data_IF_753096027120
#
_entry.id   IF_753096027120
#
_cell.length_a   1.000
_cell.length_b   1.000
_cell.length_c   1.000
_cell.angle_alpha   90.00
_cell.angle_beta   90.00
_cell.angle_gamma   90.00
#
_symmetry.space_group_name_H-M   'P 1'
#
loop_
_entity.id
_entity.type
_entity.pdbx_description
1 polymer ?
#
# COMPACT_ATOMS: atom_id res chain seq x y z
N UNK A 1 5.09 -1.05 18.26
CA UNK A 1 4.48 -0.37 17.14
C UNK A 1 2.56 -0.38 17.55
N UNK A 2 2.18 0.59 18.48
CA UNK A 2 0.84 0.38 18.88
C UNK A 2 -0.15 1.04 17.54
N UNK A 3 -1.25 1.30 17.12
CA UNK A 3 -2.24 1.56 16.61
C UNK A 3 -3.43 1.80 16.42
N UNK A 4 -3.84 2.75 16.39
CA UNK A 4 -5.68 3.18 16.59
C UNK A 4 -5.72 3.62 15.35
N UNK A 5 -7.09 2.92 14.92
CA UNK A 5 -7.70 3.43 13.79
C UNK A 5 -9.08 3.96 14.22
N UNK A 6 -9.67 4.62 12.82
CA UNK A 6 -11.21 5.07 13.02
C UNK A 6 -11.60 4.89 11.59
N UNK A 7 -12.45 3.54 11.11
CA UNK A 7 -12.39 3.28 9.81
C UNK A 7 -14.10 3.44 9.50
N UNK A 8 -14.54 4.33 8.50
CA UNK A 8 -16.07 4.53 8.11
C UNK A 8 -16.03 3.78 6.60
N UNK A 9 -16.85 3.03 6.35
CA UNK A 9 -16.90 2.57 5.42
C UNK A 9 -18.83 2.20 5.00
N UNK A 10 -19.23 3.35 3.40
CA UNK A 10 -20.19 2.99 3.19
C UNK A 10 -20.48 2.22 2.03
N UNK A 11 -21.49 1.94 1.23
CA UNK A 11 -21.96 1.74 -0.08
C UNK A 11 -23.22 2.54 -0.50
N UNK A 12 -22.57 2.82 -1.95
CA UNK A 12 -23.59 4.01 -2.67
C UNK A 12 -24.65 3.16 -3.31
N UNK A 13 -25.51 4.08 -3.67
CA UNK A 13 -26.84 3.65 -4.21
C UNK A 13 -26.48 2.26 -6.07
N UNK A 14 -25.37 3.51 -6.49
CA UNK A 14 -24.86 2.66 -7.50
C UNK A 14 -24.03 1.47 -7.54
N UNK A 15 -23.83 0.83 -6.60
CA UNK A 15 -22.95 -0.29 -6.05
C UNK A 15 -21.50 -0.17 -5.59
N UNK A 16 -21.33 1.03 -5.86
CA UNK A 16 -19.25 1.39 -5.29
C UNK A 16 -19.23 1.36 -4.22
N UNK A 17 -18.16 1.74 -3.00
CA UNK A 17 -18.08 1.50 -1.99
C UNK A 17 -17.15 2.73 -1.62
N UNK A 18 -16.99 3.16 -0.73
CA UNK A 18 -16.60 4.60 -0.11
C UNK A 18 -15.78 4.10 0.83
N UNK A 19 -14.64 4.26 1.54
CA UNK A 19 -13.73 4.09 2.34
C UNK A 19 -13.30 5.57 2.79
N UNK A 20 -13.14 5.78 4.09
CA UNK A 20 -12.79 6.97 5.11
C UNK A 20 -11.57 6.18 5.73
N UNK A 21 -10.54 6.55 6.57
CA UNK A 21 -10.15 6.37 7.50
C UNK A 21 -9.03 7.29 7.77
N UNK A 22 -9.36 7.39 9.02
CA UNK A 22 -8.06 8.23 10.25
C UNK A 22 -7.56 7.65 10.86
N UNK A 23 -6.05 7.43 11.60
CA UNK A 23 -4.98 6.44 11.68
C UNK A 23 -3.85 7.33 12.60
N UNK A 24 -3.40 7.07 13.76
CA UNK A 24 -2.60 6.70 14.82
C UNK A 24 -1.66 5.96 14.64
N UNK A 25 -0.90 5.71 14.64
CA UNK A 25 0.53 5.19 14.88
C UNK A 25 1.30 5.22 15.65
N UNK A 26 2.02 4.76 16.64
CA UNK A 26 3.55 4.72 17.40
C UNK A 26 4.50 3.90 16.75
N UNK A 27 5.48 4.49 15.72
CA UNK A 27 6.55 3.69 15.63
C UNK A 27 7.55 3.74 16.70
N UNK A 28 7.89 2.39 17.57
CA UNK A 28 9.31 2.62 18.04
C UNK A 28 10.60 1.18 17.84
N UNK A 29 11.75 1.51 17.39
CA UNK A 29 12.78 1.45 17.22
C UNK A 29 13.73 0.94 17.86
N UNK A 30 13.76 -0.75 17.94
CA UNK A 30 15.05 -1.01 18.51
C UNK A 30 15.90 -0.52 19.12
N UNK A 31 16.89 -0.35 17.69
CA UNK A 31 17.85 0.98 17.26
C UNK A 31 17.62 2.01 16.92
N UNK A 32 18.13 2.53 17.18
CA UNK A 32 18.25 3.81 16.64
C UNK A 32 16.51 4.83 17.44
N UNK A 33 16.74 5.42 18.63
CA UNK A 33 15.54 5.56 19.22
C UNK A 33 15.21 7.30 18.40
N UNK A 34 16.30 7.92 17.91
CA UNK A 34 15.78 9.12 17.21
C UNK A 34 14.80 9.05 15.78
N UNK A 35 14.42 7.68 15.38
CA UNK A 35 13.36 7.18 14.65
C UNK A 35 12.30 7.12 15.14
N UNK A 36 12.09 6.70 16.44
CA UNK A 36 10.72 6.84 17.41
C UNK A 36 10.11 8.08 16.92
N UNK A 37 8.85 7.92 16.77
CA UNK A 37 7.98 8.77 16.85
C UNK A 37 6.27 8.31 16.16
N UNK A 38 5.77 9.47 15.73
CA UNK A 38 4.32 9.30 15.95
C UNK A 38 3.56 9.48 14.48
N UNK A 39 2.94 8.66 13.33
CA UNK A 39 2.20 8.88 12.25
C UNK A 39 0.88 8.92 12.97
N UNK A 40 0.43 10.32 12.03
CA UNK A 40 -1.26 10.48 11.77
C UNK A 40 -1.54 10.52 10.42
N UNK A 41 -1.98 9.72 10.35
CA UNK A 41 -2.72 9.69 8.73
C UNK A 41 -4.09 9.80 8.46
N UNK A 42 -4.59 10.40 7.21
CA UNK A 42 -5.96 10.09 7.09
C UNK A 42 -6.17 9.68 5.59
N UNK A 43 -6.85 8.69 4.85
CA UNK A 43 -7.10 8.29 4.17
C UNK A 43 -8.30 8.15 3.47
N UNK A 44 -8.41 8.32 1.93
CA UNK A 44 -9.89 8.88 1.36
C UNK A 44 -9.94 7.19 -0.13
N UNK A 45 -10.60 6.83 -0.17
CA UNK A 45 -10.81 5.84 -1.58
C UNK A 45 -12.56 5.35 -1.30
N UNK A 46 -12.25 5.01 -2.81
CA UNK A 46 -13.42 4.34 -3.23
C UNK A 46 -13.38 3.19 -4.37
N UNK A 47 -14.51 2.38 -4.53
CA UNK A 47 -13.89 1.08 -5.02
C UNK A 47 -15.61 1.21 -6.17
N UNK A 48 -15.22 0.55 -7.18
CA UNK A 48 -16.62 0.44 -8.55
C UNK A 48 -16.56 -0.98 -8.83
N UNK A 49 -17.66 -1.05 -8.91
CA UNK A 49 -17.67 -2.75 -9.85
C UNK A 49 -18.26 -2.11 -11.23
N UNK A 50 -17.46 -2.83 -12.35
CA UNK A 50 -18.21 -2.60 -13.58
C UNK A 50 -18.96 -3.81 -14.06
N UNK A 51 -20.01 -3.79 -14.21
CA UNK A 51 -20.86 -4.95 -14.12
C UNK A 51 -20.70 -5.95 -15.73
N UNK A 52 -20.56 -5.27 -16.86
CA UNK A 52 -20.02 -5.93 -17.84
C UNK A 52 -19.11 -7.30 -17.80
N UNK A 53 -17.45 -6.69 -17.66
CA UNK A 53 -16.78 -7.69 -17.36
C UNK A 53 -16.55 -8.40 -15.75
N UNK A 54 -17.48 -7.66 -14.88
CA UNK A 54 -16.97 -8.08 -13.26
C UNK A 54 -15.66 -7.47 -12.39
N UNK A 55 -15.86 -6.65 -13.48
CA UNK A 55 -14.40 -5.98 -13.18
C UNK A 55 -14.59 -5.25 -11.52
N UNK A 56 -13.45 -4.94 -10.87
CA UNK A 56 -13.79 -4.19 -9.38
C UNK A 56 -12.71 -3.08 -9.63
N UNK A 57 -12.45 -2.06 -9.66
CA UNK A 57 -11.93 -1.05 -9.60
C UNK A 57 -11.63 -0.11 -8.24
N UNK A 58 -10.82 0.55 -8.06
CA UNK A 58 -10.39 0.98 -7.08
C UNK A 58 -9.39 2.26 -7.17
N UNK A 59 -9.50 3.52 -6.31
CA UNK A 59 -8.40 4.35 -5.87
C UNK A 59 -8.54 4.49 -4.27
N UNK A 60 -7.52 4.86 -4.00
CA UNK A 60 -7.44 5.58 -2.45
C UNK A 60 -6.11 6.45 -2.40
N UNK A 61 -6.54 7.66 -1.62
CA UNK A 61 -5.47 8.55 -1.41
C UNK A 61 -5.26 8.33 0.52
N UNK A 62 -3.99 8.73 0.63
CA UNK A 62 -3.38 8.63 1.35
C UNK A 62 -2.40 9.75 1.87
N UNK A 63 -3.02 10.68 2.73
CA UNK A 63 -1.80 11.46 3.53
C UNK A 63 -1.61 11.45 4.91
N UNK A 64 -0.12 11.35 5.25
CA UNK A 64 0.66 10.91 6.36
C UNK A 64 1.18 12.03 6.88
N UNK A 65 1.12 12.35 8.23
CA UNK A 65 2.28 12.97 8.75
C UNK A 65 2.94 12.11 9.46
N UNK A 66 4.78 12.34 9.99
CA UNK A 66 5.31 11.25 10.58
C UNK A 66 6.11 12.38 11.32
N UNK A 67 5.87 12.08 12.53
CA UNK A 67 6.66 13.18 13.71
C UNK A 67 7.61 12.23 14.68
N UNK A 68 9.00 12.52 14.24
CA UNK A 68 9.59 11.61 14.90
C UNK A 68 11.15 12.28 16.60
N UNK A 69 11.52 11.63 16.96
CA UNK A 69 12.32 12.46 17.90
C UNK A 69 13.47 13.32 17.32
N UNK A 70 14.10 13.23 16.38
CA UNK A 70 14.83 13.23 15.54
C UNK A 70 14.11 14.31 14.40
N UNK A 71 14.10 15.61 13.99
CA UNK A 71 14.02 16.74 12.92
C UNK A 71 13.91 16.03 11.81
N UNK A 72 15.02 16.08 11.47
CA UNK A 72 15.25 15.11 10.05
C UNK A 72 14.69 14.03 9.50
N UNK A 73 13.58 13.18 10.39
CA UNK A 73 13.30 12.26 10.00
C UNK A 73 11.47 12.26 10.24
N UNK A 74 11.53 13.60 9.99
CA UNK A 74 9.65 14.37 9.86
C UNK A 74 9.73 14.54 8.43
N UNK A 75 8.48 13.94 7.78
CA UNK A 75 8.12 13.82 6.44
C UNK A 75 6.80 13.86 6.56
N UNK A 76 6.06 14.61 5.22
CA UNK A 76 4.88 14.37 5.29
C UNK A 76 5.03 13.84 3.92
N UNK A 77 4.05 12.97 3.53
CA UNK A 77 4.03 11.63 2.70
C UNK A 77 2.06 11.66 1.75
N UNK A 78 2.72 11.69 0.46
CA UNK A 78 1.39 11.95 -0.40
C UNK A 78 1.30 10.72 -0.72
N UNK A 79 0.17 9.50 -0.95
CA UNK A 79 0.07 8.61 -1.50
C UNK A 79 -0.95 8.34 -2.15
N UNK A 80 -1.17 7.33 -3.68
CA UNK A 80 -1.98 7.04 -4.23
C UNK A 80 -1.82 5.53 -4.42
N UNK A 81 -3.08 4.89 -3.95
CA UNK A 81 -3.41 3.68 -4.68
C UNK A 81 -4.22 3.54 -6.04
N UNK A 82 -4.30 2.65 -6.51
CA UNK A 82 -5.21 2.14 -7.96
C UNK A 82 -5.18 0.46 -7.46
N UNK A 83 -6.25 -0.10 -7.72
CA UNK A 83 -6.35 -1.49 -7.76
C UNK A 83 -7.31 -1.98 -8.75
N UNK A 84 -7.07 -2.98 -9.51
CA UNK A 84 -8.32 -3.67 -10.58
C UNK A 84 -8.32 -5.12 -10.14
N UNK A 85 -9.14 -5.62 -10.17
CA UNK A 85 -9.53 -6.96 -9.97
C UNK A 85 -10.29 -7.36 -11.38
N UNK A 86 -10.66 -8.62 -11.51
CA UNK A 86 -11.73 -9.15 -12.72
C UNK A 86 -11.37 -10.76 -12.82
N UNK A 87 -11.96 -11.60 -12.45
CA UNK A 87 -11.98 -12.94 -13.06
C UNK A 87 -11.75 -13.00 -14.62
N UNK A 88 -10.70 -14.57 -14.83
CA UNK A 88 -10.56 -14.07 -16.06
C UNK A 88 -10.85 -15.89 -16.28
N UNK A 89 -11.59 -15.71 -17.41
CA UNK A 89 -12.49 -17.35 -17.50
C UNK A 89 -13.22 -17.73 -16.57
N UNK A 90 -12.92 -19.13 -16.49
CA UNK A 90 -14.06 -19.90 -15.58
C UNK A 90 -13.16 -20.11 -13.93
N UNK A 91 -11.69 -20.32 -13.90
CA UNK A 91 -11.15 -20.29 -12.86
C UNK A 91 -9.97 -19.13 -12.12
N UNK A 92 -10.07 -18.32 -13.04
CA UNK A 92 -8.75 -17.68 -12.46
C UNK A 92 -8.92 -16.21 -12.03
N UNK A 93 -8.55 -16.08 -11.54
CA UNK A 93 -8.79 -14.49 -10.95
C UNK A 93 -7.73 -13.49 -11.25
N UNK A 94 -7.74 -12.25 -11.94
CA UNK A 94 -6.51 -11.43 -11.66
C UNK A 94 -6.61 -10.65 -10.82
N UNK A 95 -5.64 -9.51 -10.12
CA UNK A 95 -5.51 -8.35 -9.54
C UNK A 95 -4.49 -8.14 -10.10
N UNK A 96 -4.30 -6.13 -9.71
CA UNK A 96 -3.47 -5.80 -9.86
C UNK A 96 -3.27 -4.28 -9.07
N UNK A 97 -2.42 -3.82 -8.44
CA UNK A 97 -2.04 -2.54 -7.70
C UNK A 97 -1.00 -1.99 -7.61
N UNK A 98 -1.38 -1.22 -8.20
CA UNK A 98 -0.27 0.16 -8.13
C UNK A 98 -0.08 1.05 -7.13
N UNK A 99 1.08 1.48 -6.51
CA UNK A 99 0.86 2.09 -5.22
C UNK A 99 2.30 3.09 -5.13
N UNK A 100 1.82 4.62 -5.27
CA UNK A 100 2.58 5.65 -5.44
C UNK A 100 2.81 6.33 -3.90
N UNK A 101 3.90 6.85 -3.46
CA UNK A 101 4.29 7.74 -2.05
C UNK A 101 5.31 9.08 -2.25
N UNK A 102 5.00 9.84 -1.94
CA UNK A 102 5.88 10.85 -2.32
C UNK A 102 5.67 11.46 -0.86
N UNK A 103 7.24 11.40 -0.43
CA UNK A 103 8.06 11.87 1.19
C UNK A 103 8.78 12.89 0.94
N UNK A 104 7.96 14.24 1.42
CA UNK A 104 8.95 15.22 1.73
C UNK A 104 9.27 15.51 3.46
N UNK A 105 11.00 15.37 3.23
CA UNK A 105 11.53 15.59 4.69
C UNK A 105 11.57 16.92 5.43
N UNK A 106 11.14 17.36 6.26
CA UNK A 106 10.97 18.89 7.12
C UNK A 106 12.23 19.18 7.33
N UNK A 107 12.94 19.17 7.63
CA UNK A 107 14.84 19.25 7.54
C UNK A 107 15.73 18.46 7.20
N UNK A 108 17.01 19.39 6.79
CA UNK A 108 18.04 18.71 6.60
C UNK A 108 18.46 17.68 6.95
N UNK A 109 18.82 16.12 6.12
CA UNK A 109 19.90 15.00 6.85
C UNK A 109 20.83 15.08 6.83
N UNK A 110 21.41 15.11 8.28
CA UNK A 110 23.20 15.56 8.29
C UNK A 110 23.90 14.70 7.40
N UNK A 111 24.65 15.54 7.05
CA UNK A 111 25.66 15.64 6.00
C UNK A 111 25.16 15.23 4.44
N UNK A 112 24.07 15.18 4.31
CA UNK A 112 23.10 15.11 2.74
C UNK A 112 22.13 16.24 2.45
N UNK A 113 21.47 16.87 3.34
CA UNK A 113 20.74 18.07 2.81
C UNK A 113 19.21 17.65 3.09
N UNK A 114 18.33 18.61 1.72
CA UNK A 114 17.44 18.03 2.30
C UNK A 114 16.94 16.90 1.21
N UNK A 115 16.12 16.03 2.08
CA UNK A 115 15.35 14.52 1.86
C UNK A 115 14.04 14.75 1.02
N UNK A 116 14.04 13.98 -0.17
CA UNK A 116 12.62 13.87 -0.70
C UNK A 116 12.80 12.25 -1.39
N UNK A 117 12.18 11.85 -0.88
CA UNK A 117 11.66 10.35 -1.33
C UNK A 117 10.59 9.58 -2.56
N UNK A 118 10.47 9.20 -3.38
CA UNK A 118 9.56 8.69 -4.21
C UNK A 118 9.94 7.23 -4.05
N UNK A 119 8.80 6.55 -4.01
CA UNK A 119 8.20 5.35 -3.87
C UNK A 119 7.04 4.77 -5.26
N UNK A 120 7.15 3.79 -5.92
CA UNK A 120 6.32 3.14 -6.55
C UNK A 120 6.12 1.69 -6.52
N UNK A 121 5.30 1.29 -6.91
CA UNK A 121 4.99 -0.35 -6.51
C UNK A 121 4.09 -0.97 -7.62
N UNK A 122 4.27 -1.94 -8.49
CA UNK A 122 3.33 -2.45 -8.86
C UNK A 122 3.22 -3.75 -8.34
N UNK A 123 1.85 -4.66 -8.46
CA UNK A 123 2.00 -5.66 -7.76
C UNK A 123 1.35 -6.69 -8.66
N UNK A 124 1.18 -7.52 -9.28
CA UNK A 124 0.30 -8.32 -10.07
C UNK A 124 0.07 -9.84 -9.64
N UNK A 125 -1.33 -10.25 -9.28
CA UNK A 125 -1.47 -11.66 -8.57
C UNK A 125 -2.40 -12.14 -9.86
N UNK A 126 -2.55 -13.40 -10.31
CA UNK A 126 -3.30 -14.66 -10.15
C UNK A 126 -3.48 -15.68 -9.55
N UNK A 127 -4.87 -16.04 -9.36
CA UNK A 127 -5.10 -16.22 -8.17
C UNK A 127 -5.95 -17.94 -8.70
N UNK A 128 -5.75 -19.05 -8.29
CA UNK A 128 -6.90 -20.38 -9.47
C UNK A 128 -7.32 -21.34 -8.40
N UNK A 129 -8.11 -21.06 -8.04
CA UNK A 129 -8.45 -22.50 -7.02
C UNK A 129 -8.46 -23.58 -7.66
N UNK A 130 -8.30 -24.94 -7.44
CA UNK A 130 -7.88 -25.82 -7.98
C UNK A 130 -8.79 -26.92 -6.84
N UNK A 131 -10.49 -26.84 -7.16
CA UNK A 131 -11.18 -27.65 -6.26
C UNK A 131 -11.43 -27.00 -4.64
N UNK A 132 -12.08 -27.99 -3.54
CA UNK A 132 -12.50 -27.05 -2.55
C UNK A 132 -10.95 -27.04 -1.25
N UNK A 133 -10.14 -27.27 -1.85
CA UNK A 133 -8.84 -26.95 -0.96
C UNK A 133 -7.75 -26.76 -0.90
N UNK A 134 -7.41 -26.66 -2.76
CA UNK A 134 -6.25 -26.17 -3.47
C UNK A 134 -6.34 -24.96 -4.27
N UNK A 135 -5.34 -23.88 -3.73
CA UNK A 135 -5.38 -22.77 -5.16
C UNK A 135 -3.76 -22.78 -5.65
N UNK A 136 -3.24 -22.56 -6.83
CA UNK A 136 -2.21 -21.36 -7.22
C UNK A 136 -2.43 -19.98 -6.80
N UNK A 137 -1.44 -19.14 -6.46
CA UNK A 137 -1.13 -17.95 -6.52
C UNK A 137 0.05 -17.38 -7.32
N UNK A 138 0.20 -17.09 -8.36
CA UNK A 138 1.25 -16.26 -8.86
C UNK A 138 1.64 -14.95 -8.82
N UNK A 139 2.46 -14.41 -8.19
CA UNK A 139 2.90 -13.13 -7.88
C UNK A 139 3.97 -12.14 -8.50
N UNK A 140 3.97 -11.22 -8.89
CA UNK A 140 5.01 -10.49 -9.53
C UNK A 140 5.07 -8.87 -8.70
N UNK A 141 6.10 -8.77 -7.98
CA UNK A 141 6.27 -6.98 -7.50
C UNK A 141 7.48 -6.63 -8.25
N UNK A 142 6.89 -5.32 -8.36
CA UNK A 142 7.97 -4.30 -9.16
C UNK A 142 7.99 -3.20 -8.06
N UNK A 143 9.03 -2.41 -7.44
CA UNK A 143 9.33 -1.75 -6.38
C UNK A 143 10.62 -0.96 -7.25
N UNK A 144 9.91 0.30 -7.26
CA UNK A 144 11.17 1.29 -7.73
C UNK A 144 11.40 2.63 -6.62
N UNK A 145 12.67 2.97 -6.15
CA UNK A 145 12.34 3.92 -4.89
C UNK A 145 12.84 5.21 -5.42
N UNK A 146 13.25 6.45 -5.35
CA UNK A 146 14.39 7.42 -5.83
C UNK A 146 14.34 7.54 -4.92
N UNK A 147 15.55 8.56 -4.21
CA UNK A 147 15.71 9.72 -3.14
C UNK A 147 16.63 10.76 -3.65
N UNK A 148 16.81 11.89 -3.37
CA UNK A 148 17.86 12.62 -3.65
C UNK A 148 18.89 12.17 -2.40
N UNK A 149 19.04 11.32 -1.69
CA UNK A 149 20.38 10.93 -0.89
C UNK A 149 20.27 9.59 -1.92
N UNK A 150 21.52 9.29 -2.05
CA UNK A 150 21.61 8.07 -3.03
C UNK A 150 21.84 6.67 -2.09
N UNK A 151 21.75 6.74 -0.88
CA UNK A 151 21.83 5.31 -0.28
C UNK A 151 20.26 5.02 -0.05
N UNK A 152 19.67 5.86 -0.24
CA UNK A 152 17.84 5.19 0.23
C UNK A 152 17.64 4.71 -1.82
N UNK A 153 18.03 5.06 -2.31
CA UNK A 153 17.60 4.38 -3.74
C UNK A 153 17.50 2.90 -3.56
N UNK A 154 16.93 2.51 -4.15
CA UNK A 154 16.01 0.77 -4.72
C UNK A 154 15.56 0.88 -5.43
N UNK A 155 15.90 -0.69 -6.20
CA UNK A 155 14.89 -0.89 -7.07
C UNK A 155 14.92 -2.63 -7.03
N UNK A 156 13.63 -3.02 -6.81
CA UNK A 156 13.81 -4.12 -6.69
C UNK A 156 12.82 -5.11 -7.18
N UNK A 157 12.82 -6.50 -7.41
CA UNK A 157 11.48 -7.15 -8.50
C UNK A 157 11.36 -8.55 -8.22
N UNK A 158 9.98 -8.91 -7.67
CA UNK A 158 10.54 -10.21 -6.81
C UNK A 158 9.13 -11.24 -7.24
N UNK A 159 9.26 -12.40 -8.00
CA UNK A 159 8.25 -13.46 -8.77
C UNK A 159 8.23 -14.05 -7.38
N UNK A 160 6.68 -14.56 -7.25
CA UNK A 160 6.30 -15.68 -6.30
C UNK A 160 5.27 -16.71 -6.72
N UNK A 161 5.79 -18.02 -6.42
CA UNK A 161 4.47 -19.08 -6.93
C UNK A 161 4.30 -19.85 -5.81
N UNK A 162 3.23 -20.02 -5.54
CA UNK A 162 2.35 -20.38 -4.28
C UNK A 162 1.49 -21.29 -4.30
N UNK A 163 1.63 -22.85 -3.76
CA UNK A 163 0.54 -23.21 -3.36
C UNK A 163 -0.25 -23.55 -2.39
N UNK A 164 -1.40 -23.52 -1.92
CA UNK A 164 -2.13 -23.09 -0.94
C UNK A 164 -2.75 -24.24 -0.47
N UNK A 165 -3.09 -24.80 0.25
CA UNK A 165 -3.83 -26.01 1.30
C UNK A 165 -4.66 -25.50 1.91
N UNK A 166 -6.14 -25.32 2.16
CA UNK A 166 -6.64 -24.68 2.99
C UNK A 166 -8.53 -25.33 2.73
N UNK A 167 -8.44 -26.62 3.63
CA UNK A 167 -10.32 -26.72 3.59
C UNK A 167 -11.08 -26.25 4.25
N UNK A 168 -12.05 -25.19 3.91
CA UNK A 168 -12.86 -25.23 4.30
C UNK A 168 -13.98 -26.54 5.11
N UNK A 169 -13.95 -26.00 6.38
CA UNK A 169 -14.96 -27.34 7.29
C UNK A 169 -16.31 -26.85 7.41
#
# INVERSE_FOLDING_TARGET
SGRISLDYSGRLDNGSSMLFAYYREEKIFRSGRQKNGRINGVSFGQSFVWTGPQALYGYRIILENYRANAGYEFYENYGLELSYSQPLGENWQFSSKYSYQDKSHDDEYPLFGARHDQAESWRFNMLRPMGPCWSVNLGLVLNDSRSTISIYKRRANNFSAQINYQCLK
#
